data_IF_739382473643
#
_entry.id   IF_739382473643
#
_cell.length_a   1.000
_cell.length_b   1.000
_cell.length_c   1.000
_cell.angle_alpha   90.00
_cell.angle_beta   90.00
_cell.angle_gamma   90.00
#
_symmetry.space_group_name_H-M   'P 1'
#
loop_
_entity.id
_entity.type
_entity.pdbx_description
1 polymer ?
#
# COMPACT_ATOMS: atom_id res chain seq x y z
N UNK A 1 -7.47 30.19 71.27
CA UNK A 1 -6.77 29.91 71.85
C UNK A 1 -6.33 28.77 72.24
N UNK A 2 -5.13 27.99 71.47
CA UNK A 2 -4.58 27.20 71.75
C UNK A 2 -4.56 25.59 70.81
N UNK A 3 -3.64 25.45 69.70
CA UNK A 3 -3.51 24.16 69.10
C UNK A 3 -3.34 23.33 69.60
N UNK A 4 -3.43 22.24 68.86
CA UNK A 4 -2.59 20.71 69.01
C UNK A 4 -2.35 19.96 67.94
N UNK A 5 -1.31 20.05 67.15
CA UNK A 5 -1.24 19.19 66.34
C UNK A 5 -0.77 17.60 66.57
N UNK A 6 -1.37 17.19 66.10
CA UNK A 6 -1.28 15.28 66.03
C UNK A 6 -0.59 14.74 64.68
N UNK A 7 0.86 14.65 64.21
CA UNK A 7 1.54 14.20 63.70
C UNK A 7 1.27 12.52 63.57
N UNK A 8 0.63 12.09 62.48
CA UNK A 8 0.76 10.55 62.65
C UNK A 8 1.03 10.22 61.24
N UNK A 9 2.72 10.39 60.75
CA UNK A 9 3.58 10.31 59.66
C UNK A 9 4.60 8.98 60.22
N UNK A 10 4.22 7.58 60.28
CA UNK A 10 5.29 6.41 60.18
C UNK A 10 4.24 5.71 60.11
N UNK A 11 4.48 4.35 59.17
CA UNK A 11 4.19 2.58 59.03
C UNK A 11 3.07 2.52 58.01
N UNK A 12 3.24 3.26 57.08
CA UNK A 12 2.25 2.58 55.75
C UNK A 12 3.28 1.95 54.47
N UNK A 13 4.65 2.25 54.54
CA UNK A 13 5.50 1.59 53.74
C UNK A 13 6.18 0.39 53.94
N UNK A 14 5.30 -0.73 54.61
CA UNK A 14 6.07 -2.21 54.71
C UNK A 14 5.48 -3.12 54.41
N UNK A 15 4.05 -3.07 53.59
CA UNK A 15 3.34 -3.67 53.51
C UNK A 15 2.71 -3.86 51.63
N UNK A 16 3.19 -3.00 50.80
CA UNK A 16 3.19 -2.68 49.04
C UNK A 16 4.42 -2.68 48.89
N UNK A 17 4.91 -4.21 48.75
CA UNK A 17 5.94 -3.76 47.77
C UNK A 17 6.23 -3.23 46.79
N UNK A 18 6.47 -2.14 46.74
CA UNK A 18 6.70 -1.27 45.39
C UNK A 18 8.20 -1.30 45.38
N UNK A 19 8.73 -1.93 44.32
CA UNK A 19 10.26 -1.86 44.03
C UNK A 19 10.64 -0.46 43.74
N UNK A 20 12.67 -0.50 44.04
CA UNK A 20 13.22 0.93 44.50
C UNK A 20 13.11 1.78 43.26
N UNK A 21 12.37 2.89 42.99
CA UNK A 21 12.71 4.00 42.19
C UNK A 21 13.03 3.88 40.98
N UNK A 22 12.11 3.73 40.07
CA UNK A 22 12.85 4.15 38.31
C UNK A 22 13.61 5.37 38.29
N UNK A 23 14.51 5.58 37.96
CA UNK A 23 15.62 6.49 37.97
C UNK A 23 14.87 7.17 36.31
N UNK A 24 14.25 8.26 36.54
CA UNK A 24 14.20 8.84 35.08
C UNK A 24 15.57 9.51 34.52
N UNK A 25 15.02 8.65 33.32
CA UNK A 25 16.67 8.97 32.52
C UNK A 25 15.44 10.28 31.68
N UNK A 26 16.07 11.11 32.23
CA UNK A 26 16.14 12.53 31.48
C UNK A 26 16.66 12.27 30.28
N UNK A 27 16.00 12.19 28.87
CA UNK A 27 16.11 12.12 27.46
C UNK A 27 17.43 13.40 27.43
N UNK A 28 18.34 13.37 27.05
CA UNK A 28 19.20 15.29 26.65
C UNK A 28 17.58 15.68 25.58
N UNK A 29 18.26 17.68 25.94
CA UNK A 29 17.44 18.17 25.23
C UNK A 29 17.69 17.93 23.78
N UNK A 30 16.41 17.97 23.20
CA UNK A 30 16.57 17.65 21.61
C UNK A 30 17.85 18.86 21.43
N UNK A 31 18.41 18.48 20.70
CA UNK A 31 19.29 19.72 19.96
C UNK A 31 18.36 20.10 18.49
N UNK A 32 18.09 21.56 18.76
CA UNK A 32 17.43 22.17 17.71
C UNK A 32 18.01 21.80 16.47
N UNK A 33 17.27 20.87 15.85
CA UNK A 33 17.35 20.74 13.79
C UNK A 33 17.16 21.87 13.17
N UNK A 34 18.27 22.41 12.54
CA UNK A 34 18.12 23.50 11.63
C UNK A 34 17.42 22.90 10.84
N UNK A 35 16.05 23.62 10.53
CA UNK A 35 15.05 23.07 9.49
C UNK A 35 15.59 23.45 8.39
N UNK A 36 15.61 23.18 7.25
CA UNK A 36 15.74 23.75 5.84
C UNK A 36 15.12 24.25 5.39
N UNK A 37 15.35 25.75 4.57
CA UNK A 37 14.12 26.77 4.46
C UNK A 37 13.18 25.72 2.87
N UNK A 38 12.13 26.08 3.97
CA UNK A 38 10.73 25.24 3.15
C UNK A 38 11.15 25.50 1.77
N UNK A 39 10.67 24.47 0.63
CA UNK A 39 10.54 25.11 -0.87
C UNK A 39 9.06 25.45 -1.14
N UNK A 40 9.26 26.57 -2.37
CA UNK A 40 8.02 26.73 -2.67
C UNK A 40 7.23 25.95 -3.37
N UNK A 41 6.60 25.14 -2.97
CA UNK A 41 5.65 24.23 -3.98
C UNK A 41 4.67 24.82 -4.42
N UNK A 42 3.93 25.54 -4.40
CA UNK A 42 3.48 26.84 -4.69
C UNK A 42 3.80 27.46 -6.28
N UNK A 43 4.82 27.32 -6.51
CA UNK A 43 5.42 27.95 -7.68
C UNK A 43 5.60 26.34 -8.55
N UNK A 44 5.75 25.16 -8.47
CA UNK A 44 5.70 24.36 -8.63
C UNK A 44 5.22 23.63 -9.81
N UNK A 45 4.74 24.69 -11.31
CA UNK A 45 3.45 24.29 -11.82
C UNK A 45 3.62 23.57 -13.20
N UNK A 46 2.70 22.75 -13.93
CA UNK A 46 3.30 22.05 -15.16
C UNK A 46 1.81 22.00 -15.69
N UNK A 47 1.78 22.75 -17.06
CA UNK A 47 0.96 22.20 -17.87
C UNK A 47 0.83 20.83 -18.39
N UNK A 48 -0.25 20.13 -18.60
CA UNK A 48 -0.87 19.19 -19.38
C UNK A 48 -1.00 19.48 -20.70
N UNK A 49 -0.30 18.98 -21.62
CA UNK A 49 -0.33 19.53 -23.03
C UNK A 49 -0.83 17.59 -23.66
N UNK A 50 -0.40 16.79 -23.41
CA UNK A 50 0.02 15.61 -24.49
C UNK A 50 -1.11 14.75 -24.67
N UNK A 51 -2.01 14.80 -24.61
CA UNK A 51 -4.05 14.48 -24.92
C UNK A 51 -4.48 14.70 -24.87
N UNK A 52 -5.95 14.25 -25.23
CA UNK A 52 -7.56 14.99 -24.94
C UNK A 52 -8.53 13.44 -24.84
N UNK A 53 -9.09 13.35 -24.40
CA UNK A 53 -9.78 11.98 -24.05
C UNK A 53 -11.51 12.10 -23.88
N UNK A 54 -11.83 11.49 -25.20
CA UNK A 54 -13.33 11.93 -25.47
C UNK A 54 -14.06 10.81 -25.26
N UNK A 55 -15.56 10.75 -25.71
CA UNK A 55 -16.81 9.62 -25.25
C UNK A 55 -16.45 8.67 -26.05
N UNK A 56 -16.16 8.97 -27.03
CA UNK A 56 -15.97 8.37 -28.51
C UNK A 56 -15.07 7.12 -28.51
N UNK A 57 -13.83 7.61 -27.60
CA UNK A 57 -12.32 7.31 -27.97
C UNK A 57 -12.45 6.25 -26.51
N UNK A 58 -13.48 5.69 -25.76
CA UNK A 58 -13.86 4.77 -24.96
C UNK A 58 -14.13 3.69 -25.68
N UNK A 59 -13.59 2.28 -24.74
CA UNK A 59 -14.07 0.91 -24.59
C UNK A 59 -15.46 1.04 -24.03
N UNK A 60 -16.67 0.54 -24.59
CA UNK A 60 -17.54 0.21 -23.56
C UNK A 60 -17.28 -0.75 -22.59
N UNK A 61 -16.41 -1.87 -22.64
CA UNK A 61 -15.47 -2.13 -21.51
C UNK A 61 -14.49 -2.03 -20.66
N UNK A 62 -14.19 -1.60 -19.56
CA UNK A 62 -13.30 -0.56 -18.77
C UNK A 62 -12.05 -1.67 -18.40
N UNK A 63 -11.95 -2.96 -18.61
CA UNK A 63 -11.23 -3.78 -18.64
C UNK A 63 -9.95 -3.84 -20.18
N UNK A 64 -10.93 -3.41 -21.05
CA UNK A 64 -10.16 -3.38 -22.26
C UNK A 64 -9.90 -1.91 -22.53
N UNK A 65 -10.46 -1.25 -22.10
CA UNK A 65 -10.02 0.41 -21.48
C UNK A 65 -8.76 0.31 -21.26
N UNK A 66 -8.51 0.12 -19.86
CA UNK A 66 -7.32 -0.60 -19.12
C UNK A 66 -5.88 -1.12 -19.68
N UNK A 67 -6.52 -2.22 -20.78
CA UNK A 67 -5.30 -3.08 -21.45
C UNK A 67 -4.99 -1.85 -22.30
N UNK A 68 -5.84 -0.87 -23.15
CA UNK A 68 -5.18 -0.16 -24.38
C UNK A 68 -4.29 0.87 -23.40
N UNK A 69 -4.75 1.17 -22.29
CA UNK A 69 -3.61 2.20 -21.69
C UNK A 69 -2.39 1.79 -20.83
N UNK A 70 -2.53 0.35 -20.81
CA UNK A 70 -1.21 0.04 -20.06
C UNK A 70 -0.63 -0.55 -21.41
N UNK A 71 -0.75 -0.89 -21.93
CA UNK A 71 0.05 -1.03 -23.23
C UNK A 71 0.56 0.14 -23.95
N UNK A 72 0.12 1.34 -24.12
CA UNK A 72 0.78 2.28 -24.03
C UNK A 72 1.84 2.75 -23.33
N UNK A 73 1.36 2.19 -21.75
CA UNK A 73 1.78 2.76 -20.93
C UNK A 73 3.47 2.12 -20.94
N UNK A 74 3.54 0.46 -22.05
CA UNK A 74 3.88 -0.52 -20.90
C UNK A 74 5.45 0.13 -22.55
N UNK A 75 4.89 0.83 -23.88
CA UNK A 75 5.83 0.70 -24.45
C UNK A 75 6.03 2.38 -24.41
N UNK A 76 5.82 3.58 -23.85
CA UNK A 76 6.67 4.38 -23.14
C UNK A 76 7.97 3.96 -22.28
N UNK A 77 8.79 4.28 -23.12
CA UNK A 77 10.19 4.68 -22.48
C UNK A 77 10.29 5.22 -21.28
N UNK A 78 9.78 6.40 -21.10
CA UNK A 78 10.41 6.88 -19.52
C UNK A 78 9.41 6.18 -18.63
N UNK A 79 8.45 5.43 -19.07
CA UNK A 79 7.56 4.38 -17.70
C UNK A 79 8.46 3.57 -17.63
N UNK A 80 9.29 3.47 -16.73
CA UNK A 80 9.94 2.00 -15.85
C UNK A 80 9.54 1.24 -15.39
N UNK A 81 8.28 1.38 -15.08
CA UNK A 81 7.11 0.19 -14.05
C UNK A 81 5.90 0.41 -14.32
N UNK A 82 5.20 -0.19 -15.47
CA UNK A 82 3.95 0.38 -15.56
C UNK A 82 2.69 -0.55 -14.77
N UNK A 83 3.70 -1.38 -14.27
CA UNK A 83 2.51 -2.04 -13.16
C UNK A 83 2.37 -1.89 -12.16
N UNK A 84 3.26 -0.67 -11.91
CA UNK A 84 3.55 0.11 -10.16
C UNK A 84 2.03 0.31 -10.26
N UNK A 85 1.64 0.14 -8.95
CA UNK A 85 0.31 0.86 -8.82
C UNK A 85 0.28 1.26 -6.86
N UNK A 86 -0.68 2.02 -6.79
CA UNK A 86 -0.55 2.68 -5.26
C UNK A 86 -1.85 2.00 -5.17
N UNK A 87 -1.94 0.92 -4.01
CA UNK A 87 -2.95 -0.03 -3.23
C UNK A 87 -3.03 0.98 -1.82
N UNK A 88 -4.63 1.51 -1.82
CA UNK A 88 -4.97 2.32 -0.55
C UNK A 88 -6.09 0.82 0.50
N UNK A 89 -5.78 0.60 1.34
CA UNK A 89 -6.50 0.60 2.24
C UNK A 89 -6.31 0.94 3.61
N UNK A 90 -7.91 0.43 4.18
CA UNK A 90 -8.19 1.26 5.31
C UNK A 90 -8.41 0.06 6.41
N UNK A 91 -8.54 0.44 8.32
CA UNK A 91 -9.02 -0.65 8.86
C UNK A 91 -10.00 -0.29 9.43
N UNK A 92 -10.96 -1.19 9.95
CA UNK A 92 -11.81 -0.81 10.60
C UNK A 92 -12.31 0.52 11.26
N UNK A 93 -11.63 1.27 11.44
CA UNK A 93 -11.78 2.62 12.56
C UNK A 93 -11.24 3.37 11.43
N UNK A 94 -10.82 3.00 10.35
CA UNK A 94 -11.03 4.15 9.16
C UNK A 94 -9.12 4.22 9.10
N UNK A 95 -8.38 4.07 9.41
CA UNK A 95 -7.03 4.64 9.22
C UNK A 95 -6.70 4.17 8.20
N UNK A 96 -6.31 4.94 7.26
CA UNK A 96 -5.85 4.61 6.00
C UNK A 96 -4.00 4.40 6.00
N UNK A 97 -4.19 3.72 4.70
CA UNK A 97 -2.35 3.79 4.85
C UNK A 97 -2.04 3.21 3.31
N UNK A 98 -1.56 3.78 2.72
CA UNK A 98 -1.15 3.52 0.91
C UNK A 98 0.49 3.10 0.71
N UNK A 99 0.85 2.24 -0.04
CA UNK A 99 1.79 1.90 -0.75
C UNK A 99 2.09 1.62 -2.03
N UNK A 100 2.91 1.31 -3.13
CA UNK A 100 3.27 0.87 -4.21
C UNK A 100 3.25 -0.47 -3.71
N UNK A 101 2.15 -1.10 -5.05
CA UNK A 101 2.59 -2.71 -5.36
C UNK A 101 2.48 -2.77 -6.78
N UNK A 102 2.95 -3.99 -7.31
CA UNK A 102 2.70 -4.19 -8.60
C UNK A 102 1.64 -5.49 -9.00
N UNK A 103 0.72 -4.72 -10.03
CA UNK A 103 0.29 -5.64 -10.88
C UNK A 103 0.73 -6.88 -10.76
N UNK A 104 0.00 -8.07 -10.95
CA UNK A 104 0.69 -9.21 -11.84
C UNK A 104 -0.33 -10.18 -12.47
N UNK A 105 -1.31 -9.66 -12.63
CA UNK A 105 -2.49 -10.18 -13.92
C UNK A 105 -4.04 -9.40 -13.67
N UNK A 106 -4.87 -9.40 -14.87
CA UNK A 106 -5.60 -9.05 -14.63
C UNK A 106 -6.64 -9.80 -15.43
N UNK A 107 -7.63 -9.83 -15.86
CA UNK A 107 -8.78 -10.30 -16.44
C UNK A 107 -10.09 -9.63 -15.74
N UNK A 108 -11.51 -9.94 -16.50
CA UNK A 108 -12.74 -9.27 -16.38
C UNK A 108 -13.15 -9.77 -15.07
N UNK A 109 -12.78 -10.51 -14.15
CA UNK A 109 -12.99 -10.96 -13.00
C UNK A 109 -12.41 -9.91 -11.88
N UNK A 110 -10.96 -9.04 -12.62
CA UNK A 110 -10.36 -8.22 -11.40
C UNK A 110 -8.91 -8.39 -11.62
N UNK A 111 -8.40 -7.79 -10.66
CA UNK A 111 -6.45 -7.21 -10.47
C UNK A 111 -6.00 -8.09 -9.77
N UNK A 112 -5.16 -8.67 -9.59
CA UNK A 112 -4.19 -9.38 -9.01
C UNK A 112 -2.84 -8.43 -8.18
N UNK A 113 -2.58 -8.92 -7.35
CA UNK A 113 -1.58 -8.50 -6.82
C UNK A 113 -1.10 -9.36 -5.41
N UNK A 114 0.32 -9.58 -5.45
CA UNK A 114 0.76 -10.76 -3.88
C UNK A 114 1.49 -10.11 -3.14
N UNK A 115 1.47 -10.67 -1.81
CA UNK A 115 1.95 -9.41 -0.39
C UNK A 115 1.98 -10.98 0.15
N UNK A 116 2.48 -10.41 1.68
CA UNK A 116 2.28 -10.59 2.92
C UNK A 116 1.42 -10.70 3.53
N UNK A 117 0.58 -11.46 4.13
CA UNK A 117 -0.80 -10.92 4.47
C UNK A 117 -0.91 -10.87 6.13
N UNK A 118 0.18 -11.38 6.60
CA UNK A 118 0.28 -10.59 8.20
C UNK A 118 1.12 -9.09 8.17
N UNK A 119 1.20 -8.17 6.92
CA UNK A 119 1.78 -6.93 7.02
C UNK A 119 0.54 -6.02 6.92
N UNK A 120 0.88 -4.60 7.75
CA UNK A 120 -0.17 -3.74 7.45
C UNK A 120 -1.24 -3.79 6.72
N UNK A 121 -1.09 -3.76 5.27
CA UNK A 121 -2.38 -4.07 4.24
C UNK A 121 -2.83 -5.09 4.49
N UNK A 122 -2.28 -6.31 4.50
CA UNK A 122 -2.94 -7.77 4.94
C UNK A 122 -4.14 -7.64 5.78
N UNK A 123 -3.06 -7.43 7.33
CA UNK A 123 -4.37 -6.92 7.94
C UNK A 123 -5.53 -6.31 8.38
N UNK A 124 -5.82 -5.15 7.49
CA UNK A 124 -6.61 -4.12 6.82
C UNK A 124 -7.44 -4.65 5.55
N UNK A 125 -7.22 -5.29 5.10
CA UNK A 125 -7.78 -5.99 4.12
C UNK A 125 -8.40 -6.88 4.74
N UNK A 126 -7.89 -7.96 5.69
CA UNK A 126 -8.68 -8.78 6.10
C UNK A 126 -9.94 -8.19 7.29
N UNK A 127 -9.73 -6.80 7.99
CA UNK A 127 -10.41 -6.42 8.24
C UNK A 127 -11.67 -5.59 7.58
N UNK A 128 -11.46 -4.83 6.55
CA UNK A 128 -12.08 -3.96 5.50
C UNK A 128 -11.31 -4.18 4.33
N UNK A 129 -12.64 -5.12 4.12
CA UNK A 129 -12.02 -5.49 2.41
C UNK A 129 -12.37 -4.56 0.90
N UNK A 130 -12.95 -3.71 1.32
CA UNK A 130 -12.54 -2.42 0.59
C UNK A 130 -11.00 -1.38 0.17
N UNK A 131 -10.94 -1.33 -1.25
CA UNK A 131 -9.69 -1.18 -1.56
C UNK A 131 -9.69 0.40 -2.88
N UNK A 132 -9.07 0.55 -2.90
CA UNK A 132 -8.52 1.17 -4.25
C UNK A 132 -7.22 1.27 -4.73
N UNK A 133 -7.03 0.94 -6.14
CA UNK A 133 -5.54 0.88 -6.78
C UNK A 133 -5.76 2.00 -7.91
N UNK A 134 -4.44 2.49 -7.57
CA UNK A 134 -4.16 3.78 -8.22
C UNK A 134 -2.58 3.59 -9.11
N UNK A 135 -3.34 3.63 -10.75
CA UNK A 135 -2.26 3.77 -11.68
C UNK A 135 -1.96 5.38 -11.94
N UNK A 136 -0.72 5.62 -11.72
CA UNK A 136 -0.26 6.94 -12.37
C UNK A 136 1.01 7.04 -13.42
N UNK A 137 0.69 7.57 -14.50
CA UNK A 137 1.58 7.57 -15.86
C UNK A 137 1.99 8.84 -16.13
N UNK A 138 2.94 9.38 -15.38
CA UNK A 138 3.20 10.97 -15.51
C UNK A 138 3.88 11.75 -16.80
N UNK A 139 4.65 10.83 -17.71
CA UNK A 139 4.67 10.65 -19.10
C UNK A 139 4.07 10.94 -19.74
N UNK A 140 2.64 10.32 -19.61
CA UNK A 140 1.22 10.32 -20.50
C UNK A 140 0.53 11.30 -20.26
N UNK A 141 1.00 11.63 -19.04
CA UNK A 141 -0.39 12.30 -18.06
C UNK A 141 -1.77 11.66 -17.83
N UNK A 142 -1.82 10.53 -17.32
CA UNK A 142 -2.72 9.49 -17.22
C UNK A 142 -3.07 8.52 -15.84
N UNK A 143 -4.45 8.75 -15.65
CA UNK A 143 -4.03 8.50 -14.11
C UNK A 143 -5.59 7.08 -14.29
N UNK A 144 -5.41 6.25 -13.89
CA UNK A 144 -6.60 4.67 -13.92
C UNK A 144 -6.85 4.68 -12.02
N UNK A 145 -7.95 5.36 -11.56
CA UNK A 145 -8.39 4.81 -10.75
C UNK A 145 -9.70 3.52 -10.77
N UNK A 146 -9.48 2.57 -9.64
CA UNK A 146 -10.11 1.53 -9.54
C UNK A 146 -10.38 1.54 -7.90
N UNK A 147 -11.49 1.48 -7.58
CA UNK A 147 -11.91 0.63 -6.61
C UNK A 147 -12.99 -0.14 -6.46
N UNK A 148 -12.88 -1.36 -5.46
CA UNK A 148 -12.95 -2.65 -5.67
C UNK A 148 -12.89 -3.53 -3.84
N UNK A 149 -13.27 -4.60 -4.15
CA UNK A 149 -13.20 -5.77 -2.95
C UNK A 149 -11.98 -6.63 -3.45
N UNK A 150 -10.91 -6.58 -2.32
CA UNK A 150 -10.28 -7.74 -2.14
C UNK A 150 -10.36 -9.12 -1.42
N UNK A 151 -10.15 -10.35 -2.47
CA UNK A 151 -10.50 -11.58 -1.71
C UNK A 151 -9.13 -12.10 -1.98
N UNK A 152 -8.55 -13.26 -0.97
CA UNK A 152 -7.67 -14.24 -1.31
C UNK A 152 -7.95 -14.93 -2.62
N UNK A 153 -6.44 -15.02 -3.02
CA UNK A 153 -6.90 -16.10 -4.81
C UNK A 153 -6.53 -17.53 -3.78
N UNK A 154 -6.86 -18.18 -4.45
CA UNK A 154 -6.94 -20.27 -4.48
C UNK A 154 -5.41 -20.11 -4.14
N UNK A 155 -5.03 -20.93 -2.74
CA UNK A 155 -3.20 -21.03 -2.70
C UNK A 155 -3.05 -22.06 -3.79
N UNK A 156 -3.39 -22.88 -4.56
CA UNK A 156 -3.00 -23.39 -6.05
C UNK A 156 -2.70 -22.31 -6.54
N UNK A 157 -3.27 -20.93 -6.63
CA UNK A 157 -2.98 -19.92 -7.50
C UNK A 157 -1.55 -19.37 -7.50
N UNK A 158 -1.72 -19.05 -6.17
CA UNK A 158 -0.92 -18.46 -5.14
C UNK A 158 0.75 -18.94 -5.27
N UNK A 159 0.52 -20.24 -5.06
CA UNK A 159 1.62 -21.39 -4.84
C UNK A 159 2.64 -21.77 -6.84
N UNK A 160 1.70 -21.26 -7.76
CA UNK A 160 2.09 -21.21 -8.53
C UNK A 160 2.95 -19.88 -9.03
N UNK A 161 2.34 -18.54 -8.80
CA UNK A 161 2.87 -17.55 -9.07
C UNK A 161 4.26 -17.56 -8.28
N UNK A 162 4.22 -18.48 -6.73
CA UNK A 162 5.66 -18.10 -5.88
C UNK A 162 6.62 -18.93 -6.06
N UNK A 163 6.20 -20.12 -7.13
CA UNK A 163 7.54 -20.63 -7.76
C UNK A 163 8.28 -20.20 -8.98
N UNK A 164 7.08 -19.27 -9.49
CA UNK A 164 7.79 -18.57 -10.71
C UNK A 164 8.82 -17.46 -10.60
N UNK A 165 8.53 -17.57 -9.06
CA UNK A 165 9.49 -16.05 -8.73
C UNK A 165 11.32 -16.00 -8.33
N UNK A 166 12.12 -15.61 -8.82
CA UNK A 166 13.42 -15.94 -8.62
C UNK A 166 13.68 -16.09 -7.25
N UNK A 167 14.40 -17.29 -7.21
CA UNK A 167 15.05 -17.38 -5.31
C UNK A 167 15.23 -16.67 -4.44
N UNK A 168 15.92 -15.31 -4.33
CA UNK A 168 16.19 -14.74 -4.04
C UNK A 168 15.18 -13.78 -3.48
N UNK A 169 13.80 -13.65 -4.14
CA UNK A 169 12.74 -13.27 -3.83
C UNK A 169 11.80 -14.18 -3.14
N UNK A 170 11.98 -15.21 -3.02
CA UNK A 170 11.31 -16.50 -2.51
C UNK A 170 11.87 -16.43 -0.99
N UNK A 171 13.16 -16.32 -1.34
CA UNK A 171 13.87 -16.22 0.45
C UNK A 171 13.83 -15.09 1.13
N UNK A 172 13.20 -14.12 0.50
CA UNK A 172 13.34 -12.72 0.73
C UNK A 172 11.57 -12.72 1.40
N UNK A 173 10.59 -13.45 0.57
CA UNK A 173 9.58 -13.79 1.52
C UNK A 173 9.56 -13.76 2.77
N UNK A 174 10.65 -15.17 3.04
CA UNK A 174 10.35 -15.56 3.99
C UNK A 174 11.09 -14.76 5.34
N UNK A 175 12.27 -14.55 4.75
CA UNK A 175 12.67 -13.62 5.77
C UNK A 175 12.11 -12.23 6.33
N UNK A 176 11.37 -11.73 5.79
CA UNK A 176 10.57 -10.58 5.93
C UNK A 176 8.85 -10.87 6.73
N UNK A 177 8.72 -10.54 8.24
CA UNK A 177 7.80 -10.39 8.79
C UNK A 177 7.62 -8.75 8.15
N UNK A 178 6.94 -8.94 7.36
CA UNK A 178 6.51 -7.66 6.65
C UNK A 178 5.81 -6.53 7.42
N UNK A 179 6.35 -5.19 7.36
CA UNK A 179 5.53 -4.01 8.58
C UNK A 179 5.93 -4.54 10.21
N UNK A 180 6.58 -5.28 10.40
CA UNK A 180 7.03 -5.40 11.74
C UNK A 180 8.06 -4.06 11.73
N UNK A 181 8.64 -3.71 13.18
CA UNK A 181 9.54 -3.43 13.77
C UNK A 181 10.83 -3.96 13.72
N UNK A 182 12.08 -3.89 13.36
CA UNK A 182 13.20 -4.42 13.60
C UNK A 182 14.69 -3.69 14.05
N UNK A 183 15.28 -4.48 14.18
CA UNK A 183 16.34 -3.37 15.58
C UNK A 183 17.25 -3.14 14.39
N UNK A 184 17.58 -3.38 13.29
CA UNK A 184 18.55 -2.45 12.04
C UNK A 184 18.74 -3.92 11.11
N UNK A 185 19.16 -3.31 9.81
CA UNK A 185 19.03 -4.41 8.79
C UNK A 185 20.00 -5.99 8.43
N UNK A 186 20.91 -5.64 9.43
CA UNK A 186 21.63 -6.59 9.69
C UNK A 186 21.08 -7.75 10.21
N UNK A 187 19.98 -7.78 10.92
CA UNK A 187 19.07 -8.80 11.23
C UNK A 187 17.68 -10.01 10.39
N UNK A 188 17.74 -8.92 9.35
CA UNK A 188 17.23 -9.05 8.05
C UNK A 188 18.17 -9.56 7.29
N UNK A 189 19.65 -9.53 6.84
CA UNK A 189 20.61 -9.99 6.05
C UNK A 189 20.56 -11.71 6.75
N UNK A 190 20.73 -11.46 8.15
CA UNK A 190 21.14 -12.64 8.80
C UNK A 190 20.04 -13.64 7.98
N UNK A 191 18.44 -13.62 8.62
CA UNK A 191 17.32 -14.55 8.47
C UNK A 191 17.06 -14.39 7.19
N UNK A 192 17.85 -13.79 6.36
CA UNK A 192 18.00 -14.06 4.67
C UNK A 192 19.02 -15.52 4.28
N UNK A 193 20.02 -14.84 5.00
CA UNK A 193 20.88 -15.91 5.41
C UNK A 193 21.07 -17.35 5.72
N UNK A 194 20.66 -17.20 6.57
CA UNK A 194 19.98 -18.52 7.52
C UNK A 194 19.15 -19.33 6.94
N UNK A 195 18.19 -18.65 6.10
CA UNK A 195 16.93 -19.31 5.13
C UNK A 195 17.78 -20.08 3.61
N UNK A 196 18.79 -19.19 2.92
CA UNK A 196 19.18 -20.04 1.95
C UNK A 196 19.72 -21.04 2.30
N UNK A 197 21.07 -21.08 3.73
CA UNK A 197 21.31 -22.33 4.46
C UNK A 197 19.96 -23.57 4.01
N UNK A 198 18.96 -23.76 5.06
CA UNK A 198 18.04 -24.07 5.26
C UNK A 198 17.47 -24.34 4.04
N UNK A 199 16.91 -24.21 2.95
CA UNK A 199 16.85 -24.15 1.81
C UNK A 199 17.98 -24.83 1.00
N UNK A 200 19.25 -24.75 1.36
CA UNK A 200 20.11 -25.41 0.49
C UNK A 200 20.08 -26.26 -0.62
N UNK A 201 19.83 -26.26 -1.93
CA UNK A 201 19.05 -27.72 -2.88
C UNK A 201 18.23 -28.38 -2.65
N UNK A 202 16.92 -27.38 -2.13
CA UNK A 202 15.74 -27.61 -1.69
C UNK A 202 15.14 -26.80 -2.93
N UNK A 203 13.54 -26.86 -3.18
CA UNK A 203 12.50 -25.92 -3.36
C UNK A 203 12.74 -24.74 -2.28
N UNK A 204 12.47 -23.99 -2.61
CA UNK A 204 11.95 -22.63 -1.64
C UNK A 204 10.02 -22.88 -1.20
N UNK A 205 9.66 -23.08 -0.84
CA UNK A 205 8.17 -23.39 -0.30
C UNK A 205 7.43 -21.75 0.13
N UNK A 206 6.20 -22.06 -0.57
CA UNK A 206 5.47 -20.57 0.01
C UNK A 206 4.72 -20.54 1.23
N UNK A 207 5.10 -19.49 1.87
CA UNK A 207 5.20 -19.50 3.32
C UNK A 207 3.34 -18.88 3.26
N UNK A 208 2.71 -19.87 4.74
CA UNK A 208 1.39 -19.69 4.69
C UNK A 208 0.92 -18.55 5.06
N UNK A 209 1.62 -17.33 5.48
CA UNK A 209 1.55 -16.12 5.81
C UNK A 209 1.64 -14.97 4.16
N UNK A 210 1.99 -15.45 2.76
CA UNK A 210 2.02 -15.25 1.48
C UNK A 210 1.32 -15.74 0.85
N UNK A 211 0.51 -14.51 0.57
CA UNK A 211 -0.77 -15.17 -1.05
C UNK A 211 -1.11 -14.29 -1.79
N UNK A 212 -1.55 -14.51 -2.85
CA UNK A 212 -2.34 -13.26 -3.67
C UNK A 212 -3.86 -13.12 -3.38
N UNK A 213 -4.23 -11.68 -4.02
CA UNK A 213 -5.05 -11.12 -3.69
C UNK A 213 -6.19 -10.61 -4.51
N UNK A 214 -7.29 -10.80 -5.42
CA UNK A 214 -7.70 -10.35 -6.37
C UNK A 214 -8.50 -9.26 -5.84
N UNK A 215 -9.18 -8.27 -6.80
CA UNK A 215 -9.73 -6.76 -6.55
C UNK A 215 -10.85 -6.96 -7.43
N UNK A 216 -11.27 -7.26 -7.06
CA UNK A 216 -12.76 -7.39 -7.97
C UNK A 216 -13.26 -6.32 -8.32
N UNK A 217 -13.48 -5.22 -9.03
CA UNK A 217 -13.28 -3.91 -9.12
C UNK A 217 -15.59 -3.41 -9.43
N UNK A 218 -15.63 -2.59 -8.42
CA UNK A 218 -17.14 -1.50 -8.02
C UNK A 218 -17.01 -0.70 -9.26
N UNK A 219 -15.82 0.44 -9.61
CA UNK A 219 -16.07 1.10 -10.87
C UNK A 219 -14.84 1.27 -10.80
N UNK A 220 -14.61 2.23 -12.31
CA UNK A 220 -13.25 2.78 -12.28
C UNK A 220 -13.55 3.89 -12.88
N UNK A 221 -12.24 4.86 -12.40
CA UNK A 221 -12.11 5.82 -13.50
C UNK A 221 -11.06 6.65 -14.11
N UNK A 222 -11.31 6.83 -15.39
CA UNK A 222 -10.09 7.53 -16.43
C UNK A 222 -9.58 8.39 -16.59
N UNK A 223 -8.20 9.55 -16.20
CA UNK A 223 -8.47 10.67 -16.10
C UNK A 223 -7.03 10.73 -17.06
N UNK A 224 -7.30 11.86 -17.72
CA UNK A 224 -6.38 12.62 -18.58
C UNK A 224 -5.98 14.16 -18.14
N UNK A 225 -4.57 13.98 -18.03
CA UNK A 225 -4.47 15.44 -18.17
C UNK A 225 -4.65 16.88 -18.95
N UNK A 226 -5.08 18.00 -18.61
CA UNK A 226 -5.65 18.77 -19.82
C UNK A 226 -4.90 20.03 -18.86
N UNK A 227 -4.69 21.28 -19.82
CA UNK A 227 -4.53 22.31 -19.59
C UNK A 227 -5.22 23.02 -18.82
N UNK A 228 -5.17 24.08 -18.03
CA UNK A 228 -5.96 24.86 -17.40
C UNK A 228 -6.98 24.46 -16.53
N UNK A 229 -6.02 23.30 -15.92
CA UNK A 229 -6.92 21.73 -15.03
C UNK A 229 -7.96 21.70 -15.24
N UNK A 230 -8.80 21.86 -16.73
CA UNK A 230 -9.90 21.21 -16.66
C UNK A 230 -9.76 19.52 -17.63
N UNK A 231 -9.24 18.88 -16.83
CA UNK A 231 -9.21 17.50 -16.83
C UNK A 231 -10.09 16.62 -17.54
N UNK A 232 -10.01 15.73 -18.63
CA UNK A 232 -11.40 14.79 -18.66
C UNK A 232 -11.01 13.62 -17.82
N UNK A 233 -12.25 13.47 -16.92
CA UNK A 233 -12.61 12.63 -16.30
C UNK A 233 -13.77 11.50 -16.71
N UNK A 234 -13.53 10.53 -16.59
CA UNK A 234 -14.73 9.28 -16.99
C UNK A 234 -14.85 8.14 -15.95
N UNK A 235 -16.04 7.80 -15.95
CA UNK A 235 -16.15 6.88 -14.45
C UNK A 235 -17.53 5.98 -15.18
N UNK A 236 -16.51 4.84 -15.31
CA UNK A 236 -17.41 3.64 -15.53
C UNK A 236 -18.17 2.99 -14.00
N UNK A 237 -18.97 2.69 -13.92
CA UNK A 237 -20.01 2.13 -12.91
C UNK A 237 -21.02 1.05 -13.61
N UNK A 238 -21.30 -0.06 -12.83
CA UNK A 238 -22.01 -0.81 -13.04
C UNK A 238 -23.38 -1.07 -13.11
N UNK A 239 -24.20 -1.29 -14.10
CA UNK A 239 -25.62 -1.25 -14.61
C UNK A 239 -26.17 -2.17 -14.89
N UNK A 240 -26.59 -3.55 -14.11
CA UNK A 240 -26.65 -5.05 -14.50
C UNK A 240 -25.42 -5.83 -15.22
N UNK A 241 -25.61 -5.72 -16.62
CA UNK A 241 -24.48 -6.67 -16.74
C UNK A 241 -23.79 -5.51 -18.19
N UNK A 242 -24.06 -4.23 -17.80
CA UNK A 242 -23.23 -3.39 -18.20
C UNK A 242 -22.53 -2.63 -18.04
N UNK A 243 -21.45 -1.59 -18.20
CA UNK A 243 -20.94 -0.54 -17.66
C UNK A 243 -21.42 0.67 -18.66
N UNK A 244 -22.18 1.69 -17.49
CA UNK A 244 -22.35 2.91 -17.49
C UNK A 244 -20.98 4.04 -17.41
N UNK A 245 -20.41 4.75 -19.08
CA UNK A 245 -19.93 5.37 -18.75
C UNK A 245 -20.33 7.38 -18.69
N UNK A 246 -19.69 7.62 -17.43
CA UNK A 246 -20.37 9.31 -17.00
C UNK A 246 -18.90 10.10 -17.39
N UNK A 247 -19.10 11.34 -17.67
CA UNK A 247 -18.38 12.10 -17.77
C UNK A 247 -18.53 12.67 -15.90
N UNK A 248 -17.23 13.16 -15.78
CA UNK A 248 -16.83 13.84 -14.33
C UNK A 248 -16.64 15.49 -14.54
N UNK A 249 -16.77 16.36 -13.93
CA UNK A 249 -16.31 17.24 -13.75
C UNK A 249 -14.96 17.71 -12.89
N UNK A 250 -13.72 17.90 -13.74
CA UNK A 250 -12.52 18.10 -13.17
C UNK A 250 -12.23 19.12 -12.00
#
# INVERSE_FOLDING_TARGET
MIQSHFSVKSNLRAILGVPPSLTIVHDPPMEKIDRPDILDVASLRRDYQHADLRRDNLSPDPIIQFHQWLEEATACPAILESTAMVLSTASEEGEVSSRIVLLKGYDETGFRFFTNTGSRKGRQIDSNSSVSLLFYWEPLERQIQINGIASLLPRSETDTYFASRPRGSRIGAWASRQSSVIPDRETLDREAADLEKRFEGKEVPTPEFWSGYQVSPKNFEFWQGRPNRLHDRFRYRPNGTVWVIERLSP
#
